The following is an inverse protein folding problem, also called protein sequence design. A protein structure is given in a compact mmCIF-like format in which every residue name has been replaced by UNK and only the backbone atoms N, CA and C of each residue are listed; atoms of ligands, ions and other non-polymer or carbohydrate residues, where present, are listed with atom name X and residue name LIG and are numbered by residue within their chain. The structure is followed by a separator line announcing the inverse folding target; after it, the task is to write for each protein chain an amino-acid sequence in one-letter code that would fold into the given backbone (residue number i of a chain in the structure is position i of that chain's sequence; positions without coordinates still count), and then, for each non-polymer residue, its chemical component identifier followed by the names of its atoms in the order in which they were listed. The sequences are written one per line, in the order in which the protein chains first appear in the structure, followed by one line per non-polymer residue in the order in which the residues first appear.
data_IF_259937562755
#
_entry.id   IF_259937562755
#
_cell.length_a   1.000
_cell.length_b   1.000
_cell.length_c   1.000
_cell.angle_alpha   90.00
_cell.angle_beta   90.00
_cell.angle_gamma   90.00
#
_symmetry.space_group_name_H-M   'P 1'
#
loop_
_entity.id
_entity.type
_entity.pdbx_description
1 polymer ?
#
# COMPACT_ATOMS: atom_id res chain seq x y z
N UNK A 1 21.73 13.89 -35.96
CA UNK A 1 21.17 13.50 -35.54
C UNK A 1 21.52 12.18 -34.78
N UNK A 2 22.43 11.87 -34.08
CA UNK A 2 22.18 10.07 -33.76
C UNK A 2 21.09 9.97 -32.77
N UNK A 3 20.48 9.29 -33.50
CA UNK A 3 19.53 8.19 -32.61
C UNK A 3 20.83 7.21 -31.48
N UNK A 4 19.69 7.49 -30.32
CA UNK A 4 20.50 6.23 -29.06
C UNK A 4 20.00 4.70 -29.87
N UNK A 5 20.73 4.20 -29.98
CA UNK A 5 21.19 2.56 -30.23
C UNK A 5 19.80 1.66 -29.43
N UNK A 6 19.08 1.44 -30.11
CA UNK A 6 17.88 0.32 -29.72
C UNK A 6 18.54 -0.75 -28.29
N UNK A 7 17.60 -0.40 -27.79
CA UNK A 7 18.84 -1.73 -26.68
C UNK A 7 17.85 -3.26 -26.97
N UNK A 8 18.97 -3.90 -27.08
CA UNK A 8 18.83 -5.20 -27.35
C UNK A 8 16.96 -6.17 -26.98
N UNK A 9 16.49 -6.88 -27.59
CA UNK A 9 15.76 -7.44 -26.86
C UNK A 9 16.18 -8.00 -25.15
N UNK A 10 15.38 -7.45 -24.55
CA UNK A 10 15.44 -8.88 -23.37
C UNK A 10 15.73 -10.27 -23.39
N UNK A 11 16.49 -10.55 -22.44
CA UNK A 11 16.97 -12.51 -22.67
C UNK A 11 15.92 -12.85 -22.00
N UNK A 12 15.39 -14.52 -22.59
CA UNK A 12 14.06 -14.93 -22.30
C UNK A 12 13.95 -15.27 -20.78
N UNK A 13 12.79 -15.29 -20.26
CA UNK A 13 12.24 -14.85 -18.83
C UNK A 13 13.08 -15.80 -17.91
N UNK A 14 13.49 -16.99 -18.43
CA UNK A 14 14.55 -18.13 -17.81
C UNK A 14 15.82 -17.83 -17.62
N UNK A 15 16.52 -16.80 -18.42
CA UNK A 15 17.60 -16.20 -18.11
C UNK A 15 18.17 -15.08 -17.59
N UNK A 16 16.13 -14.25 -16.73
CA UNK A 16 16.65 -12.94 -16.30
C UNK A 16 16.99 -13.34 -14.81
N UNK A 17 17.13 -14.54 -14.50
CA UNK A 17 17.27 -14.30 -12.55
C UNK A 17 16.14 -14.69 -11.99
N UNK A 18 16.38 -14.65 -10.47
CA UNK A 18 15.04 -14.50 -9.62
C UNK A 18 14.56 -13.28 -9.28
N UNK A 19 13.53 -13.13 -9.21
CA UNK A 19 12.92 -11.77 -8.18
C UNK A 19 12.46 -11.88 -6.72
N UNK A 20 13.07 -11.55 -5.71
CA UNK A 20 12.68 -11.63 -4.51
C UNK A 20 11.92 -10.46 -3.99
N UNK A 21 10.82 -10.31 -3.46
CA UNK A 21 10.03 -9.34 -2.67
C UNK A 21 10.02 -9.16 -1.42
N UNK A 22 10.85 -8.40 -0.92
CA UNK A 22 10.84 -8.50 0.61
C UNK A 22 9.78 -7.65 1.15
N UNK A 23 9.51 -8.19 2.61
CA UNK A 23 8.46 -7.81 3.51
C UNK A 23 7.95 -6.05 3.34
N UNK A 24 9.16 -5.67 3.63
CA UNK A 24 9.26 -3.95 3.38
C UNK A 24 8.78 -3.22 2.53
N UNK A 25 8.81 -4.09 0.82
CA UNK A 25 8.35 -3.58 -0.19
C UNK A 25 6.67 -3.66 -0.26
N UNK A 26 6.85 -4.88 0.39
CA UNK A 26 4.62 -5.17 0.45
C UNK A 26 3.92 -4.70 1.49
N UNK A 27 4.95 -4.18 2.34
CA UNK A 27 4.36 -3.23 3.45
C UNK A 27 4.06 -1.64 2.58
N UNK A 28 5.50 -1.51 2.02
CA UNK A 28 5.05 -0.29 1.35
C UNK A 28 4.21 0.07 0.42
N UNK A 29 4.06 -0.89 -0.41
CA UNK A 29 2.38 -1.22 -1.37
C UNK A 29 1.36 -0.89 -0.64
N UNK A 30 1.44 -2.14 0.47
CA UNK A 30 0.18 -2.27 1.26
C UNK A 30 -0.67 -0.89 1.70
N UNK A 31 0.40 0.26 2.52
CA UNK A 31 0.31 1.41 2.55
C UNK A 31 0.16 2.44 1.66
N UNK A 32 0.73 2.38 0.67
CA UNK A 32 0.19 2.72 -0.64
C UNK A 32 -1.46 3.17 -1.26
N UNK A 33 -1.42 1.35 -1.27
CA UNK A 33 -2.81 1.13 -1.98
C UNK A 33 -4.04 1.53 -0.68
N UNK A 34 -3.31 1.38 0.59
CA UNK A 34 -4.21 2.45 1.51
C UNK A 34 -4.60 3.37 1.20
N UNK A 35 -3.45 4.45 1.15
CA UNK A 35 -3.85 5.72 1.18
C UNK A 35 -4.47 6.17 -0.14
N UNK A 36 -4.88 5.30 -1.32
CA UNK A 36 -5.49 5.50 -2.59
C UNK A 36 -7.14 5.17 -2.28
N UNK A 37 -7.36 4.49 -0.94
CA UNK A 37 -9.43 4.81 -0.94
C UNK A 37 -9.29 6.17 -0.36
N UNK A 38 -10.79 7.02 -0.59
CA UNK A 38 -11.11 7.70 -0.37
C UNK A 38 -11.69 7.46 1.28
N UNK A 39 -11.70 8.31 2.02
CA UNK A 39 -11.83 8.53 3.65
C UNK A 39 -10.47 7.99 4.35
N UNK A 40 -9.91 7.27 4.46
CA UNK A 40 -8.47 7.31 5.00
C UNK A 40 -7.66 8.69 4.86
N UNK A 41 -7.25 9.12 6.23
CA UNK A 41 -6.68 10.30 6.33
C UNK A 41 -5.22 9.60 6.42
N UNK A 42 -4.46 9.16 4.77
CA UNK A 42 -3.34 8.76 4.67
C UNK A 42 -2.72 10.54 4.39
N UNK A 43 -1.87 10.57 4.59
CA UNK A 43 -0.62 11.91 4.26
C UNK A 43 -1.93 13.00 3.96
N UNK A 44 -2.41 13.85 4.49
CA UNK A 44 -3.18 14.69 5.00
C UNK A 44 -1.94 15.58 5.99
N UNK A 45 -1.28 15.71 5.18
CA UNK A 45 0.50 16.85 6.06
C UNK A 45 1.24 17.64 4.31
N UNK A 46 0.29 18.85 4.27
CA UNK A 46 1.16 19.81 3.08
C UNK A 46 2.77 19.09 3.12
N UNK A 47 3.74 19.51 2.16
CA UNK A 47 5.12 19.94 2.35
C UNK A 47 5.71 20.99 3.29
N UNK A 48 5.56 21.26 4.58
CA UNK A 48 5.85 22.35 4.96
C UNK A 48 6.56 21.33 6.47
N UNK A 49 7.65 22.33 7.11
CA UNK A 49 8.51 21.97 8.19
C UNK A 49 7.31 21.66 9.58
N UNK A 50 6.93 20.42 10.06
CA UNK A 50 6.50 19.60 11.18
C UNK A 50 5.13 19.38 11.02
N UNK A 51 4.27 18.73 9.57
CA UNK A 51 3.48 18.01 9.17
C UNK A 51 3.08 16.23 8.84
N UNK A 52 4.58 16.05 8.74
CA UNK A 52 4.74 14.92 7.78
C UNK A 52 4.74 13.78 9.07
N UNK A 53 3.63 13.14 10.12
CA UNK A 53 3.02 12.15 10.26
C UNK A 53 2.76 11.31 9.71
N UNK A 54 3.29 10.24 9.12
CA UNK A 54 2.53 9.29 8.83
C UNK A 54 1.31 8.51 9.69
N UNK A 55 0.42 8.79 9.22
CA UNK A 55 -0.78 8.48 10.24
C UNK A 55 -1.68 6.90 9.60
N UNK A 56 -0.61 6.47 8.58
CA UNK A 56 -1.34 4.62 8.09
C UNK A 56 0.52 4.92 8.36
N UNK A 57 0.61 3.32 9.37
CA UNK A 57 1.22 2.66 9.53
C UNK A 57 0.87 1.43 9.32
N UNK A 58 2.00 0.56 8.12
CA UNK A 58 1.56 -1.03 7.95
C UNK A 58 2.89 -1.74 7.94
N UNK A 59 2.39 -3.01 8.47
CA UNK A 59 3.56 -3.80 9.17
C UNK A 59 2.67 -5.12 7.86
N UNK A 60 3.71 -5.43 7.08
CA UNK A 60 3.68 -6.80 6.17
C UNK A 60 4.32 -8.24 7.07
N UNK A 61 3.93 -9.27 6.81
CA UNK A 61 4.49 -10.69 6.97
C UNK A 61 4.53 -11.30 5.71
N UNK A 62 5.55 -12.18 5.06
CA UNK A 62 5.20 -13.01 4.00
C UNK A 62 5.39 -14.21 5.01
N UNK A 63 4.75 -15.30 4.19
CA UNK A 63 4.51 -16.73 4.78
C UNK A 63 4.70 -17.83 3.81
N UNK A 64 4.91 -18.75 3.38
CA UNK A 64 4.69 -20.27 2.89
C UNK A 64 5.41 -19.37 1.24
N UNK A 65 6.58 -19.99 1.74
CA UNK A 65 7.73 -19.72 0.78
C UNK A 65 8.04 -18.74 -0.09
N UNK A 66 6.94 -17.39 0.38
CA UNK A 66 7.21 -16.72 -0.43
C UNK A 66 5.79 -15.97 -0.99
N UNK A 67 5.18 -16.79 -1.36
CA UNK A 67 3.93 -16.90 -1.95
C UNK A 67 2.46 -16.10 -0.79
N UNK A 68 2.61 -16.24 -0.12
CA UNK A 68 1.68 -15.85 0.94
C UNK A 68 2.15 -14.63 1.33
N UNK A 69 1.02 -13.73 1.56
CA UNK A 69 1.13 -12.46 2.55
C UNK A 69 0.04 -11.97 3.77
N UNK A 70 0.14 -12.06 4.70
CA UNK A 70 -0.48 -11.38 5.66
C UNK A 70 -0.50 -10.06 6.25
N UNK A 71 -1.37 -9.10 6.09
CA UNK A 71 -0.87 -7.43 5.98
C UNK A 71 -1.89 -7.25 7.80
N UNK A 72 -0.90 -6.21 8.50
CA UNK A 72 -1.84 -5.44 9.43
C UNK A 72 -1.47 -4.16 9.51
N UNK A 73 -2.50 -3.08 9.04
CA UNK A 73 -2.62 -2.20 9.27
C UNK A 73 -2.83 -1.27 10.00
N UNK A 74 -2.59 -0.29 10.42
CA UNK A 74 -3.00 0.61 10.96
C UNK A 74 -3.05 2.09 10.61
N UNK A 75 -4.48 2.67 10.74
CA UNK A 75 -4.71 3.55 9.97
C UNK A 75 -5.81 4.66 10.76
N UNK A 76 -6.14 5.72 9.81
CA UNK A 76 -6.63 6.98 10.31
C UNK A 76 -8.09 7.41 9.25
N UNK A 77 -9.62 7.22 9.95
CA UNK A 77 -10.12 7.42 9.05
C UNK A 77 -11.02 8.76 9.12
N UNK A 78 -11.42 9.36 7.94
CA UNK A 78 -11.64 10.68 8.16
C UNK A 78 -13.56 10.61 8.54
N UNK A 79 -13.72 11.90 9.99
CA UNK A 79 -15.35 12.01 9.96
C UNK A 79 -15.16 13.04 9.30
N UNK A 80 -16.96 12.50 8.67
CA UNK A 80 -17.96 11.68 9.09
C UNK A 80 -18.09 10.67 8.22
N UNK A 81 -17.04 9.79 7.92
CA UNK A 81 -17.14 8.41 6.95
C UNK A 81 -17.61 7.34 7.75
N UNK A 82 -18.10 6.98 7.45
CA UNK A 82 -18.31 5.26 8.08
C UNK A 82 -17.28 4.48 8.24
N UNK A 83 -16.56 4.05 9.10
CA UNK A 83 -15.29 3.13 9.96
C UNK A 83 -15.34 2.04 8.76
N UNK A 84 -16.87 1.31 8.88
CA UNK A 84 -17.42 0.11 8.55
C UNK A 84 -17.01 0.24 6.98
N UNK A 85 -17.59 0.66 6.46
CA UNK A 85 -17.46 1.10 4.18
C UNK A 85 -16.02 1.23 4.46
N UNK A 86 -15.16 2.31 4.70
CA UNK A 86 -13.79 2.79 4.62
C UNK A 86 -12.94 1.43 4.75
N UNK A 87 -13.12 0.62 6.16
CA UNK A 87 -12.02 -0.73 6.35
C UNK A 87 -12.44 -1.59 5.04
N UNK A 88 -13.56 -1.64 4.96
CA UNK A 88 -14.08 -2.55 3.82
C UNK A 88 -13.14 -2.35 2.67
N UNK A 89 -13.63 -1.29 2.03
CA UNK A 89 -12.91 -0.96 0.80
C UNK A 89 -11.11 -0.88 0.76
N UNK A 90 -10.77 -0.43 2.05
CA UNK A 90 -9.08 -0.45 2.50
C UNK A 90 -9.01 -1.93 2.18
N UNK A 91 -9.86 -2.93 3.04
CA UNK A 91 -9.52 -4.14 2.88
C UNK A 91 -9.59 -4.65 0.97
N UNK A 92 -10.67 -4.56 0.63
CA UNK A 92 -10.30 -4.90 -0.35
C UNK A 92 -9.36 -4.45 -1.33
N UNK A 93 -9.11 -3.13 -1.30
CA UNK A 93 -8.30 -2.58 -2.26
C UNK A 93 -6.80 -3.14 -1.77
N UNK A 94 -6.39 -3.18 -0.69
CA UNK A 94 -5.16 -3.31 -0.53
C UNK A 94 -4.62 -4.69 -1.02
N UNK A 95 -5.90 -5.60 -0.45
CA UNK A 95 -5.26 -7.19 -0.90
C UNK A 95 -5.26 -7.48 -2.40
N UNK A 96 -6.08 -6.87 -3.30
CA UNK A 96 -6.14 -6.59 -4.84
C UNK A 96 -4.96 -6.15 -5.36
N UNK A 97 -4.43 -4.97 -4.85
CA UNK A 97 -3.21 -4.24 -4.90
C UNK A 97 -1.68 -4.63 -5.18
N UNK A 98 -2.31 -5.65 -3.60
CA UNK A 98 -0.80 -6.26 -3.78
C UNK A 98 -0.80 -7.14 -4.34
N UNK A 99 -1.61 -8.31 -4.52
CA UNK A 99 -1.72 -9.56 -5.37
C UNK A 99 -1.45 -9.32 -6.49
N UNK A 100 -2.28 -7.94 -7.32
CA UNK A 100 -1.66 -7.84 -8.46
C UNK A 100 -0.12 -7.43 -8.52
N UNK A 101 0.32 -6.28 -7.86
CA UNK A 101 1.95 -5.61 -8.02
C UNK A 101 3.17 -6.90 -7.66
N UNK A 102 2.69 -8.08 -6.44
CA UNK A 102 3.59 -9.15 -6.33
C UNK A 102 3.38 -10.14 -6.86
N UNK A 103 2.16 -11.00 -7.08
CA UNK A 103 1.76 -11.98 -7.73
C UNK A 103 1.19 -12.73 -6.30
N UNK A 104 1.67 -12.63 -5.16
CA UNK A 104 1.35 -12.92 -4.19
C UNK A 104 -0.09 -13.12 -3.52
N UNK A 105 -0.85 -14.23 -3.05
CA UNK A 105 -1.85 -14.39 -2.32
C UNK A 105 -2.29 -13.77 -1.06
N UNK A 106 -2.68 -12.44 -0.60
CA UNK A 106 -3.38 -12.53 0.39
C UNK A 106 -4.11 -12.81 1.31
N UNK A 107 -3.89 -13.89 2.66
CA UNK A 107 -4.75 -14.33 3.19
C UNK A 107 -5.34 -13.92 4.39
N UNK A 108 -4.67 -13.35 5.09
CA UNK A 108 -5.59 -11.92 5.95
C UNK A 108 -4.80 -10.40 6.00
N UNK A 109 -5.74 -9.74 6.29
CA UNK A 109 -5.62 -8.10 6.13
C UNK A 109 -6.35 -7.79 7.58
N UNK A 110 -5.65 -7.68 8.64
CA UNK A 110 -6.39 -7.06 10.08
C UNK A 110 -5.86 -5.50 10.23
N UNK A 111 -7.16 -4.97 9.94
CA UNK A 111 -7.16 -3.17 10.18
C UNK A 111 -7.82 -2.79 11.60
N UNK A 112 -6.69 -2.18 12.14
CA UNK A 112 -6.89 -0.99 13.41
C UNK A 112 -6.97 0.08 13.18
N UNK A 113 -7.86 0.51 13.55
CA UNK A 113 -8.59 1.85 13.90
C UNK A 113 -7.89 2.65 14.05
N UNK A 114 -6.78 3.58 14.22
CA UNK A 114 -6.08 4.36 15.71
C UNK A 114 -6.58 5.83 15.73
N UNK A 115 -7.26 6.52 14.95
CA UNK A 115 -7.28 7.58 15.15
C UNK A 115 -8.38 7.85 13.70
N UNK A 116 -10.03 8.96 14.70
CA UNK A 116 -10.94 9.57 13.58
C UNK A 116 -10.40 10.96 13.45
N UNK A 117 -10.20 11.64 12.42
CA UNK A 117 -9.77 12.73 12.19
C UNK A 117 -10.94 13.44 11.39
N UNK A 118 -11.11 14.62 12.67
CA UNK A 118 -11.93 15.58 11.77
C UNK A 118 -11.80 16.47 10.52
N UNK A 119 -12.21 16.22 9.50
CA UNK A 119 -12.29 17.18 8.12
C UNK A 119 -11.98 18.45 9.38
N UNK A 120 -11.46 19.12 8.61
CA UNK A 120 -10.97 20.30 9.46
C UNK A 120 -11.86 21.39 8.34
N UNK A 121 -13.04 22.57 8.48
CA UNK A 121 -13.29 23.77 7.82
C UNK A 121 -12.30 24.30 7.29
N UNK A 122 -12.28 23.84 5.80
CA UNK A 122 -11.50 25.10 5.08
C UNK A 122 -12.50 26.07 4.64
N UNK A 123 -12.44 27.16 5.64
CA UNK A 123 -12.67 28.21 5.38
C UNK A 123 -11.75 29.22 4.54
#
# INVERSE_FOLDING_TARGET
MRVPRQRAEPAPAEERGRTDIGEDVVAGIAARAACEVSGVAGLTGGVGPGRSRRRVRVRARITGNGDTATLRLRLAVAYPRSVLEVSRRVRAHTAERVAYMTGMSVRRVDIEVAELVRGGRTE
#
